data_IF_074049248625
#
_entry.id   IF_074049248625
#
_cell.length_a   1.000
_cell.length_b   1.000
_cell.length_c   1.000
_cell.angle_alpha   90.00
_cell.angle_beta   90.00
_cell.angle_gamma   90.00
#
_symmetry.space_group_name_H-M   'P 1'
#
loop_
_entity.id
_entity.type
_entity.pdbx_description
1 polymer ?
#
# COMPACT_ATOMS: atom_id res chain seq x y z
N UNK A 1 -2.40 20.47 26.23
CA UNK A 1 -0.93 20.49 25.96
C UNK A 1 -0.24 18.80 25.77
N UNK A 2 -0.72 18.07 26.05
CA UNK A 2 -0.21 15.65 26.17
C UNK A 2 -0.55 15.86 24.90
N UNK A 3 -1.45 16.04 24.27
CA UNK A 3 -2.27 15.27 22.54
C UNK A 3 -1.05 15.92 21.43
N UNK A 4 -0.97 16.97 21.16
CA UNK A 4 0.26 17.15 19.97
C UNK A 4 1.31 17.06 20.33
N UNK A 5 1.89 16.12 21.26
CA UNK A 5 2.85 15.52 21.11
C UNK A 5 3.08 14.11 21.05
N UNK A 6 1.92 13.77 21.23
CA UNK A 6 1.83 12.62 20.60
C UNK A 6 1.53 12.07 18.93
N UNK A 7 1.24 12.82 18.71
CA UNK A 7 0.75 13.06 17.04
C UNK A 7 1.71 13.42 16.28
N UNK A 8 2.72 14.38 16.98
CA UNK A 8 3.77 14.13 16.44
C UNK A 8 5.10 13.22 16.14
N UNK A 9 4.73 12.58 17.28
CA UNK A 9 5.93 11.03 17.54
C UNK A 9 5.16 10.06 16.29
N UNK A 10 4.37 10.10 16.20
CA UNK A 10 3.35 8.71 14.96
C UNK A 10 3.69 9.37 13.78
N UNK A 11 3.41 11.21 13.33
CA UNK A 11 3.91 11.29 12.28
C UNK A 11 5.47 10.76 11.74
N UNK A 12 6.15 10.93 12.53
CA UNK A 12 7.90 10.87 12.24
C UNK A 12 7.62 9.37 12.09
N UNK A 13 7.08 8.80 12.80
CA UNK A 13 7.63 7.17 12.64
C UNK A 13 6.49 6.76 11.12
N UNK A 14 5.60 7.18 10.66
CA UNK A 14 5.08 6.86 9.35
C UNK A 14 6.20 7.65 8.53
N UNK A 15 7.04 8.41 8.58
CA UNK A 15 7.79 9.05 7.66
C UNK A 15 9.13 8.27 7.08
N UNK A 16 9.59 7.52 8.94
CA UNK A 16 10.70 7.07 8.49
C UNK A 16 10.66 5.16 8.17
N UNK A 17 8.63 4.80 8.01
CA UNK A 17 8.89 3.79 7.32
C UNK A 17 8.86 3.81 5.61
N UNK A 18 8.89 5.22 5.07
CA UNK A 18 8.73 5.74 3.94
C UNK A 18 10.55 5.53 3.36
N UNK A 19 11.28 5.75 4.31
CA UNK A 19 12.46 6.13 3.96
C UNK A 19 13.31 4.81 3.41
N UNK A 20 12.78 3.64 3.97
CA UNK A 20 13.48 2.34 4.07
C UNK A 20 13.08 1.45 2.41
N UNK A 21 12.55 2.10 1.42
CA UNK A 21 12.14 1.39 0.16
C UNK A 21 13.38 2.22 -0.66
N UNK A 22 14.50 1.73 -1.04
CA UNK A 22 15.50 1.50 -1.80
C UNK A 22 15.71 3.14 -2.26
N UNK A 23 17.37 3.11 -1.95
CA UNK A 23 17.64 4.31 -2.47
C UNK A 23 17.85 4.41 -4.10
N UNK A 24 17.15 4.54 -4.92
CA UNK A 24 17.29 4.84 -6.22
C UNK A 24 18.37 5.90 -6.70
N UNK A 25 19.61 5.64 -6.68
CA UNK A 25 20.83 6.50 -7.60
C UNK A 25 20.51 7.34 -8.41
N UNK A 26 20.06 8.45 -8.86
CA UNK A 26 19.84 9.36 -9.38
C UNK A 26 20.68 10.28 -9.55
N UNK A 27 21.79 9.84 -10.50
CA UNK A 27 22.71 10.53 -10.68
C UNK A 27 22.52 11.54 -11.58
N UNK A 28 22.51 13.04 -10.70
CA UNK A 28 22.25 13.98 -11.44
C UNK A 28 23.89 14.68 -11.88
N UNK A 29 24.00 14.78 -12.94
CA UNK A 29 24.93 15.87 -13.39
C UNK A 29 24.56 17.01 -13.17
N UNK A 30 25.42 17.95 -12.21
CA UNK A 30 25.10 19.33 -12.10
C UNK A 30 24.81 19.56 -11.07
N UNK A 31 25.74 18.87 -9.56
CA UNK A 31 25.76 19.64 -8.22
C UNK A 31 27.02 19.92 -7.79
N UNK A 32 26.52 21.84 -8.01
CA UNK A 32 27.96 22.69 -7.62
C UNK A 32 27.93 22.62 -5.86
N UNK A 33 28.40 22.25 -5.19
CA UNK A 33 28.84 22.05 -3.70
C UNK A 33 29.57 22.78 -3.06
N UNK A 34 28.78 24.12 -3.49
CA UNK A 34 29.70 25.18 -2.11
C UNK A 34 29.69 25.21 -0.49
N UNK A 35 31.07 24.75 -0.30
CA UNK A 35 31.24 24.43 1.23
C UNK A 35 31.62 25.56 1.75
N UNK A 36 30.64 26.50 2.26
CA UNK A 36 31.32 27.38 3.21
C UNK A 36 30.25 27.85 4.64
N UNK A 37 30.95 26.96 5.37
CA UNK A 37 30.84 28.01 7.32
C UNK A 37 29.39 26.99 7.77
N UNK A 38 29.98 26.66 8.98
CA UNK A 38 29.28 26.24 10.03
C UNK A 38 28.39 26.03 10.86
N UNK A 39 26.67 26.37 10.40
CA UNK A 39 26.00 25.59 10.57
C UNK A 39 25.64 24.57 9.42
N UNK A 40 25.36 23.24 10.08
CA UNK A 40 25.27 22.13 9.41
C UNK A 40 24.05 22.18 8.51
N UNK A 41 23.20 22.89 7.69
CA UNK A 41 22.02 22.95 6.98
C UNK A 41 22.64 23.05 5.56
N UNK A 42 21.91 22.21 5.19
CA UNK A 42 22.63 21.49 3.30
C UNK A 42 21.05 21.75 2.93
N UNK A 43 21.16 23.16 2.36
CA UNK A 43 20.64 23.18 0.79
C UNK A 43 20.42 22.22 -0.16
N UNK A 44 19.28 21.75 -0.51
CA UNK A 44 18.96 20.86 -1.43
C UNK A 44 18.09 21.75 -2.46
N UNK A 45 19.02 21.72 -3.54
CA UNK A 45 17.31 22.44 -4.29
C UNK A 45 16.98 21.80 -5.34
N UNK A 46 15.90 21.16 -5.73
CA UNK A 46 15.65 20.37 -6.98
C UNK A 46 14.79 21.35 -7.84
N UNK A 47 15.53 21.36 -8.86
CA UNK A 47 14.93 22.07 -9.84
C UNK A 47 14.03 20.88 -11.11
N UNK A 48 12.72 20.99 -11.14
CA UNK A 48 11.87 20.14 -11.96
C UNK A 48 11.85 20.49 -13.17
N UNK A 49 11.65 21.91 -13.67
CA UNK A 49 12.27 22.22 -15.00
C UNK A 49 13.45 21.98 -15.97
N UNK A 50 14.25 21.52 -15.27
CA UNK A 50 15.42 21.05 -15.69
C UNK A 50 15.36 19.07 -15.88
N UNK A 51 14.21 18.36 -15.15
CA UNK A 51 14.40 17.20 -14.75
C UNK A 51 14.17 16.86 -16.86
N UNK A 52 15.14 15.92 -17.54
CA UNK A 52 15.11 15.21 -18.17
C UNK A 52 14.29 13.76 -18.05
N UNK A 53 13.16 13.66 -18.39
CA UNK A 53 12.12 12.94 -19.16
C UNK A 53 12.57 12.06 -20.30
N UNK A 54 12.71 10.99 -19.57
CA UNK A 54 13.11 9.68 -20.87
C UNK A 54 12.11 9.86 -21.09
N UNK A 55 11.96 9.38 -22.75
CA UNK A 55 10.57 9.32 -23.61
C UNK A 55 9.44 8.74 -22.43
N UNK A 56 8.62 8.91 -22.55
CA UNK A 56 7.05 9.08 -21.97
C UNK A 56 7.29 8.62 -20.42
N UNK A 57 8.19 8.48 -19.37
CA UNK A 57 8.32 8.45 -18.52
C UNK A 57 7.62 9.74 -17.25
N UNK A 58 6.54 9.34 -16.91
CA UNK A 58 6.29 10.67 -16.10
C UNK A 58 5.64 10.16 -14.34
N UNK A 59 6.50 10.95 -13.85
CA UNK A 59 6.10 10.62 -12.31
C UNK A 59 4.43 9.87 -12.37
N UNK A 60 4.43 9.24 -11.56
CA UNK A 60 2.83 8.66 -11.38
C UNK A 60 2.51 9.34 -9.63
N UNK A 61 3.12 9.93 -9.20
CA UNK A 61 2.74 9.75 -7.53
C UNK A 61 3.46 9.25 -6.96
N UNK A 62 2.90 8.85 -5.55
CA UNK A 62 3.77 7.67 -4.05
C UNK A 62 2.57 6.78 -4.13
N UNK A 63 3.03 5.46 -3.81
CA UNK A 63 2.76 4.72 -3.63
C UNK A 63 2.71 4.07 -2.36
N UNK A 64 1.75 3.07 -1.44
CA UNK A 64 1.82 2.20 -0.36
C UNK A 64 0.90 0.67 -0.54
N UNK A 65 1.62 0.12 0.39
CA UNK A 65 1.06 -1.17 0.45
C UNK A 65 0.77 -1.77 1.98
N UNK A 66 -0.66 -1.80 1.50
CA UNK A 66 -1.68 -2.43 3.07
C UNK A 66 -1.32 -3.70 3.09
N UNK A 67 -0.64 -4.80 3.74
CA UNK A 67 -0.65 -5.96 3.75
C UNK A 67 -0.06 -6.28 5.11
N UNK A 68 0.15 -7.57 5.53
CA UNK A 68 0.19 -8.39 6.83
C UNK A 68 -0.48 -7.78 8.23
N UNK A 69 -1.65 -7.24 7.92
CA UNK A 69 -2.89 -6.52 8.61
C UNK A 69 -2.24 -5.52 8.92
N UNK A 70 -1.30 -4.38 8.37
CA UNK A 70 -0.81 -3.42 8.57
C UNK A 70 -1.85 -1.88 9.10
N UNK A 71 -2.87 -1.88 8.35
CA UNK A 71 -3.62 -1.10 8.46
C UNK A 71 -4.36 -1.38 9.46
N UNK A 72 -4.96 -2.52 10.21
CA UNK A 72 -5.81 -2.79 11.46
C UNK A 72 -5.66 -1.66 12.58
N UNK A 73 -4.64 -1.11 12.39
CA UNK A 73 -4.21 0.34 13.91
C UNK A 73 -5.64 1.55 13.38
N UNK A 74 -5.46 1.40 11.84
CA UNK A 74 -6.11 2.59 11.50
C UNK A 74 -7.60 2.21 11.29
N UNK A 75 -8.00 1.14 11.32
CA UNK A 75 -9.35 0.60 11.70
C UNK A 75 -9.94 1.09 13.31
N UNK A 76 -9.05 0.80 14.16
CA UNK A 76 -8.94 1.08 15.47
C UNK A 76 -8.95 2.08 15.68
N UNK A 77 -8.38 3.63 15.09
CA UNK A 77 -8.62 4.86 15.24
C UNK A 77 -9.84 5.31 14.80
N UNK A 78 -10.03 4.69 13.63
CA UNK A 78 -11.77 5.33 13.00
C UNK A 78 -12.94 4.33 14.15
N UNK A 79 -12.36 3.83 14.80
CA UNK A 79 -13.97 3.44 15.39
C UNK A 79 -13.48 4.16 17.09
N UNK A 80 -12.05 4.45 17.65
CA UNK A 80 -11.85 5.31 19.02
C UNK A 80 -11.98 6.60 18.93
N UNK A 81 -11.00 6.94 17.42
CA UNK A 81 -10.94 8.43 17.33
C UNK A 81 -11.35 9.02 15.74
N UNK A 82 -12.76 8.76 15.61
CA UNK A 82 -12.93 9.15 14.29
C UNK A 82 -12.11 10.13 13.21
N UNK A 83 -12.54 11.46 13.97
CA UNK A 83 -11.49 12.70 13.33
C UNK A 83 -10.03 12.76 13.47
N UNK A 84 -9.17 12.15 14.13
CA UNK A 84 -8.24 11.63 13.94
C UNK A 84 -7.85 10.74 12.79
N UNK A 85 -8.98 9.90 12.49
CA UNK A 85 -8.43 9.11 11.31
C UNK A 85 -9.10 9.96 10.20
N UNK A 86 -9.97 10.48 10.15
CA UNK A 86 -10.39 11.22 8.79
C UNK A 86 -8.78 12.01 8.58
N UNK A 87 -8.66 12.59 9.61
CA UNK A 87 -7.68 13.92 9.48
C UNK A 87 -6.35 13.26 8.98
N UNK A 88 -5.88 11.83 9.47
CA UNK A 88 -4.78 10.45 9.28
C UNK A 88 -4.93 10.46 7.24
N UNK A 89 -6.59 9.96 7.20
CA UNK A 89 -6.73 9.39 6.08
C UNK A 89 -6.39 10.98 4.41
N UNK A 90 -6.56 12.38 4.95
CA UNK A 90 -6.82 13.30 4.40
C UNK A 90 -5.46 13.36 3.97
N UNK A 91 -4.15 13.59 5.42
CA UNK A 91 -3.10 13.50 4.79
C UNK A 91 -2.17 12.42 4.00
N UNK A 92 -2.93 11.31 4.36
CA UNK A 92 -2.31 10.19 3.15
C UNK A 92 -2.86 10.53 1.52
N UNK A 93 -4.31 10.82 1.67
CA UNK A 93 -4.89 10.08 -0.08
C UNK A 93 -5.25 11.91 -0.42
N UNK A 94 -5.44 13.08 0.32
CA UNK A 94 -6.26 14.00 0.16
C UNK A 94 -4.60 14.86 -0.53
N UNK A 95 -5.17 16.15 -1.43
CA UNK A 95 -4.75 16.71 -2.39
C UNK A 95 -3.64 17.12 -1.48
N UNK A 96 -3.59 18.06 0.13
CA UNK A 96 -3.39 18.91 1.00
C UNK A 96 -2.21 17.87 1.67
N UNK A 97 -2.07 16.50 1.37
CA UNK A 97 -1.68 15.82 1.99
C UNK A 97 0.04 15.18 1.25
N UNK A 98 0.25 13.43 1.22
CA UNK A 98 1.07 13.06 0.68
C UNK A 98 0.59 12.75 -0.89
N UNK A 99 -0.45 12.82 -0.76
CA UNK A 99 -1.33 12.25 -2.03
C UNK A 99 -0.84 11.45 -2.49
N UNK A 100 -1.16 10.20 -2.12
CA UNK A 100 -0.89 8.63 -2.30
C UNK A 100 -1.87 8.55 -3.70
N UNK A 101 -1.22 7.92 -4.47
CA UNK A 101 -2.10 7.89 -5.89
C UNK A 101 -2.11 6.43 -6.27
N UNK A 102 -1.63 5.27 -5.41
CA UNK A 102 -1.80 3.69 -5.78
C UNK A 102 -1.59 3.50 -4.35
N UNK A 103 -2.27 2.43 -4.31
CA UNK A 103 -2.45 1.61 -2.92
C UNK A 103 -2.43 0.17 -3.57
N UNK A 104 -1.27 -0.81 -3.00
CA UNK A 104 -1.29 -2.14 -2.70
C UNK A 104 -1.98 -2.86 -1.81
N UNK A 105 -2.54 -3.74 -2.15
CA UNK A 105 -3.34 -4.62 -1.00
C UNK A 105 -2.65 -6.29 -1.08
N UNK A 106 -3.20 -6.80 0.27
CA UNK A 106 -2.77 -8.48 0.22
C UNK A 106 -4.31 -9.31 0.68
N UNK A 107 -3.63 -10.08 -0.63
CA UNK A 107 -4.60 -11.37 -0.91
C UNK A 107 -3.86 -12.10 0.54
N UNK A 108 -4.95 -12.33 1.65
CA UNK A 108 -3.94 -13.04 3.29
C UNK A 108 -4.55 -14.08 2.94
N UNK A 109 -3.54 -15.68 3.55
CA UNK A 109 -3.40 -16.27 3.57
C UNK A 109 -3.66 -17.06 5.13
N UNK A 110 -3.84 -16.38 6.37
CA UNK A 110 -3.52 -16.81 7.55
C UNK A 110 -2.15 -16.80 8.01
N UNK A 111 -1.05 -16.83 6.67
CA UNK A 111 0.05 -17.09 7.09
C UNK A 111 0.70 -16.27 7.77
N UNK A 112 1.37 -16.08 8.95
CA UNK A 112 2.32 -15.41 10.03
C UNK A 112 3.42 -15.09 9.02
N UNK A 113 3.80 -13.89 9.64
CA UNK A 113 5.24 -13.30 8.68
C UNK A 113 5.94 -12.56 9.86
N UNK A 114 7.13 -12.20 9.81
CA UNK A 114 7.75 -11.39 10.58
C UNK A 114 7.11 -10.27 11.14
N UNK A 115 6.34 -9.42 10.24
CA UNK A 115 5.68 -8.19 10.51
C UNK A 115 4.03 -8.25 10.42
N UNK A 116 3.42 -9.49 10.67
CA UNK A 116 1.86 -9.73 11.19
C UNK A 116 1.52 -10.76 10.08
N UNK A 117 0.13 -10.80 10.05
CA UNK A 117 -0.59 -11.64 8.98
C UNK A 117 -1.67 -11.59 8.67
N UNK A 118 -2.06 -11.49 7.60
CA UNK A 118 -3.19 -10.65 6.49
C UNK A 118 -4.12 -11.96 6.65
N UNK A 119 -5.60 -11.62 7.37
CA UNK A 119 -6.69 -13.02 7.45
C UNK A 119 -6.97 -13.15 6.27
N UNK A 120 -6.97 -14.83 6.28
CA UNK A 120 -7.69 -15.46 4.68
C UNK A 120 -8.76 -14.81 4.32
N UNK A 121 -8.49 -14.14 3.07
CA UNK A 121 -10.33 -14.12 2.70
C UNK A 121 -11.13 -15.30 2.24
N UNK A 122 -10.57 -16.38 1.97
CA UNK A 122 -11.26 -17.91 1.79
C UNK A 122 -10.23 -18.71 2.59
N UNK A 123 -10.64 -19.54 3.31
CA UNK A 123 -9.70 -20.25 4.67
C UNK A 123 -9.86 -21.96 3.56
N UNK A 124 -11.18 -22.04 3.20
CA UNK A 124 -11.54 -23.33 2.60
C UNK A 124 -11.98 -22.97 1.20
N UNK A 125 -11.82 -24.23 -0.25
CA UNK A 125 -12.55 -23.67 -1.39
C UNK A 125 -13.98 -23.61 -1.50
N UNK A 126 -14.84 -23.76 -0.52
CA UNK A 126 -16.08 -24.05 -0.77
C UNK A 126 -16.69 -22.62 0.26
N UNK A 127 -16.05 -22.12 0.67
CA UNK A 127 -16.00 -20.86 2.03
C UNK A 127 -16.63 -20.00 1.11
N UNK A 128 -17.06 -19.08 1.25
CA UNK A 128 -18.31 -17.73 0.44
C UNK A 128 -16.81 -16.36 1.17
N UNK A 129 -15.95 -16.07 0.02
CA UNK A 129 -14.84 -14.89 0.24
C UNK A 129 -15.69 -13.84 0.68
N UNK A 130 -14.82 -13.30 1.90
CA UNK A 130 -14.78 -12.60 2.89
C UNK A 130 -13.73 -11.27 3.30
N UNK A 131 -13.61 -10.07 2.48
CA UNK A 131 -12.77 -9.27 2.36
C UNK A 131 -13.09 -8.58 3.81
N UNK A 132 -13.94 -8.77 4.78
CA UNK A 132 -13.74 -7.57 5.62
C UNK A 132 -13.44 -8.58 6.78
N UNK A 133 -12.33 -9.45 7.17
CA UNK A 133 -11.54 -10.10 8.18
C UNK A 133 -9.99 -8.93 8.08
N UNK A 134 -9.73 -8.72 6.88
CA UNK A 134 -8.51 -8.01 6.95
C UNK A 134 -8.82 -6.14 6.92
N UNK A 135 -7.99 -5.39 7.23
CA UNK A 135 -8.22 -4.19 7.20
C UNK A 135 -7.45 -3.28 6.04
N UNK A 136 -7.21 -4.27 5.00
CA UNK A 136 -6.87 -3.22 3.75
C UNK A 136 -7.97 -2.79 3.12
N UNK A 137 -9.26 -3.76 2.46
CA UNK A 137 -10.03 -3.72 1.84
C UNK A 137 -11.20 -2.40 2.23
N UNK A 138 -11.36 -2.41 3.87
CA UNK A 138 -11.90 -1.26 4.02
C UNK A 138 -11.17 -0.04 3.93
N UNK A 139 -9.75 0.44 4.55
CA UNK A 139 -8.96 1.32 3.69
C UNK A 139 -8.88 1.70 2.50
N UNK A 140 -8.67 0.54 1.43
CA UNK A 140 -9.54 1.93 0.38
C UNK A 140 -10.25 1.96 0.04
N UNK A 141 -11.51 1.71 0.49
CA UNK A 141 -12.96 1.77 0.37
C UNK A 141 -12.87 3.09 1.00
N UNK A 142 -12.50 3.09 1.98
CA UNK A 142 -12.27 4.99 2.79
C UNK A 142 -11.27 6.14 2.15
N UNK A 143 -10.39 5.38 1.19
CA UNK A 143 -9.32 6.11 0.71
C UNK A 143 -9.93 6.52 -0.62
N UNK A 144 -10.65 5.19 -1.46
CA UNK A 144 -11.34 6.14 -2.95
C UNK A 144 -12.85 7.11 -2.59
N UNK A 145 -12.84 7.55 -1.96
CA UNK A 145 -14.07 8.33 -0.72
C UNK A 145 -12.91 9.60 -1.11
N UNK A 146 -12.07 9.50 -0.47
CA UNK A 146 -11.04 11.11 -0.47
C UNK A 146 -10.58 11.18 -1.95
N UNK A 147 -10.05 10.20 -2.70
CA UNK A 147 -9.66 10.08 -3.98
C UNK A 147 -9.75 9.35 -4.94
N UNK A 148 -10.95 9.54 -5.71
CA UNK A 148 -11.33 8.40 -6.70
C UNK A 148 -10.66 8.30 -7.87
N UNK A 149 -9.42 8.56 -7.97
CA UNK A 149 -8.74 8.37 -8.96
C UNK A 149 -7.69 7.60 -8.39
N UNK A 150 -7.27 7.26 -7.15
CA UNK A 150 -6.57 6.16 -6.59
C UNK A 150 -6.53 4.71 -7.53
N UNK A 151 -5.54 4.23 -7.99
CA UNK A 151 -5.09 3.14 -8.76
C UNK A 151 -5.16 1.96 -7.32
N UNK A 152 -5.89 0.77 -7.77
CA UNK A 152 -5.96 -0.55 -6.62
C UNK A 152 -5.29 -1.55 -7.37
N UNK A 153 -4.11 -2.08 -6.66
CA UNK A 153 -3.36 -3.19 -6.51
C UNK A 153 -3.50 -4.19 -6.09
N UNK A 154 -3.32 -5.39 -6.01
CA UNK A 154 -3.31 -6.78 -5.73
C UNK A 154 -1.93 -7.88 -5.92
N UNK A 155 -1.81 -8.22 -4.53
CA UNK A 155 -0.73 -8.97 -4.46
C UNK A 155 -1.20 -9.74 -3.38
N UNK A 156 -0.12 -11.16 -3.18
CA UNK A 156 -0.16 -12.27 -2.17
C UNK A 156 1.61 -12.88 -1.99
N UNK A 157 1.65 -12.87 -0.62
CA UNK A 157 2.92 -14.01 -0.12
C UNK A 157 2.65 -15.22 0.04
N UNK A 158 1.67 -15.95 0.48
CA UNK A 158 1.00 -17.01 0.53
C UNK A 158 -0.27 -17.09 -0.16
N UNK A 159 -0.52 -18.50 -0.26
CA UNK A 159 -1.28 -19.04 -0.94
C UNK A 159 -2.41 -19.80 0.78
N UNK A 160 -3.37 -19.73 0.94
CA UNK A 160 -4.43 -20.84 1.04
C UNK A 160 -3.61 -22.35 0.95
N UNK A 161 -3.77 -23.09 1.70
CA UNK A 161 -3.43 -23.81 1.49
C UNK A 161 -4.21 -25.03 0.77
N UNK A 162 -5.74 -24.53 0.95
CA UNK A 162 -6.64 -25.13 -0.41
C UNK A 162 -6.58 -25.05 -1.99
N UNK A 163 -5.29 -23.81 -1.50
CA UNK A 163 -5.07 -23.42 -3.08
C UNK A 163 -3.35 -24.11 -3.44
N UNK A 164 -3.04 -23.72 -2.39
CA UNK A 164 -1.45 -24.80 -2.79
C UNK A 164 -1.09 -26.01 -2.59
N UNK A 165 -2.45 -26.79 -2.19
CA UNK A 165 -3.05 -28.51 -2.03
C UNK A 165 -3.30 -28.68 -3.64
N UNK A 166 -4.11 -28.12 -4.54
CA UNK A 166 -4.86 -28.58 -5.13
C UNK A 166 -4.47 -29.24 -6.29
N UNK A 167 -4.50 -30.27 -6.93
CA UNK A 167 -4.77 -30.79 -8.27
C UNK A 167 -3.98 -30.04 -9.40
N UNK A 168 -4.90 -28.83 -9.54
CA UNK A 168 -5.01 -27.91 -10.51
C UNK A 168 -4.62 -26.69 -9.46
N UNK A 169 -3.78 -26.15 -9.44
CA UNK A 169 -3.03 -24.88 -8.64
C UNK A 169 -3.42 -23.42 -9.24
N UNK A 170 -3.69 -23.43 -10.81
CA UNK A 170 -3.94 -22.25 -11.67
C UNK A 170 -5.46 -21.84 -11.44
N UNK A 171 -5.91 -23.04 -11.68
CA UNK A 171 -7.47 -23.14 -11.73
C UNK A 171 -8.03 -22.64 -10.03
N UNK A 172 -7.42 -23.81 -9.21
CA UNK A 172 -7.76 -22.98 -7.88
C UNK A 172 -7.49 -21.65 -7.38
N UNK A 173 -6.14 -20.75 -7.95
CA UNK A 173 -5.68 -19.63 -7.95
C UNK A 173 -6.61 -18.85 -8.65
N UNK A 174 -7.14 -18.93 -9.85
CA UNK A 174 -8.09 -18.34 -10.46
C UNK A 174 -9.55 -18.04 -9.70
N UNK A 175 -10.45 -19.38 -9.29
CA UNK A 175 -10.92 -19.10 -7.70
C UNK A 175 -11.11 -18.15 -6.46
N UNK A 176 -9.71 -18.04 -6.02
CA UNK A 176 -9.19 -17.77 -5.50
C UNK A 176 -9.23 -16.43 -5.42
N UNK A 177 -8.77 -15.95 -6.58
CA UNK A 177 -8.70 -14.01 -7.32
C UNK A 177 -10.11 -13.85 -7.40
N UNK A 178 -10.99 -14.24 -8.37
CA UNK A 178 -12.02 -14.27 -8.88
C UNK A 178 -12.97 -13.58 -7.36
N UNK A 179 -12.88 -15.10 -6.48
CA UNK A 179 -13.95 -14.79 -5.26
C UNK A 179 -13.75 -13.14 -4.70
N UNK A 180 -12.20 -13.50 -4.38
CA UNK A 180 -11.53 -11.98 -3.36
C UNK A 180 -12.23 -11.10 -4.11
N UNK A 181 -12.33 -10.70 -5.45
CA UNK A 181 -12.65 -9.08 -6.37
C UNK A 181 -14.08 -9.36 -6.05
N UNK A 182 -14.60 -10.28 -6.77
CA UNK A 182 -16.10 -10.11 -6.32
C UNK A 182 -16.29 -10.08 -5.08
N UNK A 183 -16.42 -10.28 -3.90
CA UNK A 183 -16.25 -9.85 -2.74
C UNK A 183 -16.17 -8.85 -2.51
N UNK A 184 -14.74 -8.10 -2.78
CA UNK A 184 -14.40 -6.72 -2.86
C UNK A 184 -15.30 -5.38 -3.26
N UNK A 185 -15.91 -6.10 -4.39
CA UNK A 185 -16.64 -5.57 -4.80
C UNK A 185 -17.93 -5.59 -4.51
N UNK A 186 -18.44 -6.21 -3.76
CA UNK A 186 -19.74 -6.72 -3.53
C UNK A 186 -20.16 -6.35 -2.08
N UNK A 187 -18.86 -6.08 -1.47
CA UNK A 187 -18.72 -5.72 -0.14
C UNK A 187 -18.90 -3.81 -0.03
N UNK A 188 -17.66 -3.90 -1.09
CA UNK A 188 -17.15 -2.35 -0.99
C UNK A 188 -17.01 -1.03 -2.36
N UNK A 189 -17.53 -2.33 -3.56
CA UNK A 189 -18.09 -1.32 -4.71
C UNK A 189 -16.46 -1.00 -4.96
N UNK A 190 -15.54 -1.93 -4.77
CA UNK A 190 -14.21 -1.50 -5.40
C UNK A 190 -13.39 -2.73 -6.47
N UNK A 191 -12.70 -1.56 -7.22
CA UNK A 191 -12.70 -2.54 -8.53
C UNK A 191 -11.19 -2.03 -8.71
N UNK A 192 -10.47 -3.08 -8.97
CA UNK A 192 -8.38 -3.10 -8.99
C UNK A 192 -8.57 -3.37 -10.45
N UNK A 193 -7.66 -2.09 -10.67
CA UNK A 193 -6.50 -1.99 -12.13
C UNK A 193 -5.74 -2.30 -11.98
N UNK A 194 -4.90 -3.63 -11.00
CA UNK A 194 -4.23 -4.79 -11.52
C UNK A 194 -4.25 -5.60 -10.41
N UNK A 195 -4.05 -7.07 -10.39
CA UNK A 195 -3.73 -7.73 -9.92
C UNK A 195 -2.46 -8.61 -10.04
N UNK A 196 -1.68 -9.17 -9.23
CA UNK A 196 -0.06 -10.00 -9.18
C UNK A 196 -0.67 -11.08 -9.72
N UNK A 197 0.01 -11.39 -11.21
CA UNK A 197 -0.17 -13.01 -11.16
C UNK A 197 0.38 -13.83 -10.63
N UNK A 198 1.87 -13.66 -10.26
CA UNK A 198 2.43 -14.76 -9.43
C UNK A 198 2.86 -14.13 -7.91
N UNK A 199 3.12 -14.90 -6.96
CA UNK A 199 3.64 -14.07 -5.88
C UNK A 199 4.59 -13.11 -5.62
N UNK A 200 4.19 -12.34 -4.78
CA UNK A 200 4.81 -10.69 -5.13
C UNK A 200 6.69 -10.62 -5.33
N UNK A 201 7.43 -11.74 -4.38
CA UNK A 201 8.74 -11.55 -4.76
C UNK A 201 9.37 -12.95 -5.59
N UNK A 202 8.33 -13.57 -6.48
CA UNK A 202 8.79 -14.91 -7.31
C UNK A 202 8.50 -13.40 -8.75
N UNK A 203 9.88 -13.74 -9.82
CA UNK A 203 9.68 -13.54 -11.08
C UNK A 203 8.48 -13.91 -11.69
N UNK A 204 8.05 -13.42 -12.77
CA UNK A 204 6.66 -14.75 -13.58
C UNK A 204 7.12 -15.46 -14.21
N UNK A 205 6.24 -16.46 -13.57
CA UNK A 205 5.91 -17.68 -13.87
C UNK A 205 6.05 -17.88 -15.39
N UNK A 206 7.03 -18.31 -16.51
CA UNK A 206 7.34 -18.18 -17.90
C UNK A 206 6.31 -19.13 -18.54
N UNK A 207 4.61 -20.18 -18.11
CA UNK A 207 4.41 -20.34 -18.32
C UNK A 207 2.55 -20.17 -17.94
#
# INVERSE_FOLDING_TARGET
>A
MTILKRSASMVSALVMMISSAGAYNCSAEGTTVNNSNTNNTREIVIDGTTAQLKENMRYRGAGMVSANNSSRLLLDYKAEHPDVYEQIMEYMFGKEGIGITHLKLEMGADINSSSGTEPSVMRTEDEKADVTRGAAYQLAADAKKINPDLTLDMLWWSEPKWVSDASDVYAARYKWYKNTLDSAYETYGLEFDYVSAVQNERGADPE
#
